data_IF_801882270423
#
_entry.id   IF_801882270423
#
_cell.length_a   1.000
_cell.length_b   1.000
_cell.length_c   1.000
_cell.angle_alpha   90.00
_cell.angle_beta   90.00
_cell.angle_gamma   90.00
#
_symmetry.space_group_name_H-M   'P 1'
#
loop_
_entity.id
_entity.type
_entity.pdbx_description
1 polymer ?
#
# COMPACT_ATOMS: atom_id res chain seq x y z
N UNK A 1 2.80 -0.78 -1.34
CA UNK A 1 3.23 -0.41 0.20
C UNK A 1 4.35 0.94 0.24
N UNK A 2 5.45 0.48 -0.29
CA UNK A 2 6.84 1.65 -0.26
C UNK A 2 6.28 3.52 -0.66
N UNK A 3 5.63 2.57 -1.92
CA UNK A 3 5.15 3.83 -2.77
C UNK A 3 4.23 4.91 -2.02
N UNK A 4 3.62 4.07 -1.36
CA UNK A 4 2.30 5.13 -0.73
C UNK A 4 2.99 5.80 0.85
N UNK A 5 4.16 5.00 1.62
CA UNK A 5 4.64 5.56 2.19
C UNK A 5 5.69 7.00 1.84
N UNK A 6 5.99 6.78 0.94
CA UNK A 6 6.94 7.74 0.05
C UNK A 6 6.30 9.02 -0.57
N UNK A 7 5.04 8.73 -0.70
CA UNK A 7 4.20 9.72 -0.97
C UNK A 7 4.43 10.63 -0.80
N UNK A 8 4.43 11.72 -1.72
CA UNK A 8 5.31 13.52 -1.84
C UNK A 8 6.08 13.43 -0.05
N UNK A 9 7.06 12.88 -0.16
CA UNK A 9 8.50 12.95 0.19
C UNK A 9 9.52 13.07 -0.76
N UNK A 10 10.24 14.43 -0.40
CA UNK A 10 11.53 14.81 -0.73
C UNK A 10 11.99 13.65 -1.03
N UNK A 11 12.64 13.19 0.02
CA UNK A 11 13.17 11.72 -0.14
C UNK A 11 12.91 10.81 0.38
N UNK A 12 12.73 9.14 -0.23
CA UNK A 12 12.89 8.12 0.17
C UNK A 12 12.60 7.51 1.45
N UNK A 13 11.96 7.15 2.35
CA UNK A 13 12.25 6.63 3.10
C UNK A 13 12.59 5.02 3.36
N UNK A 14 13.56 4.58 4.00
CA UNK A 14 13.20 3.04 4.02
C UNK A 14 14.15 2.67 5.51
N UNK A 15 13.01 2.73 6.15
CA UNK A 15 12.88 2.00 7.59
C UNK A 15 13.38 0.60 7.61
N UNK A 16 13.31 -0.25 6.71
CA UNK A 16 13.47 -1.69 7.15
C UNK A 16 12.00 -2.52 7.39
N UNK A 17 11.24 -1.88 7.34
CA UNK A 17 9.83 -2.65 8.13
C UNK A 17 9.76 -3.19 7.30
N UNK A 18 8.89 -4.26 7.33
CA UNK A 18 7.93 -4.94 6.63
C UNK A 18 6.10 -4.43 6.75
N UNK A 19 5.74 -4.00 6.23
CA UNK A 19 4.70 -3.99 5.50
C UNK A 19 3.63 -4.44 4.53
N UNK A 20 4.48 -5.62 3.82
CA UNK A 20 3.67 -6.24 2.71
C UNK A 20 3.91 -7.73 2.99
N UNK A 21 2.84 -8.55 2.75
CA UNK A 21 2.96 -9.97 3.43
C UNK A 21 2.19 -10.96 1.78
N UNK A 22 2.97 -12.15 1.79
CA UNK A 22 2.08 -13.14 0.76
C UNK A 22 1.84 -14.41 1.54
N UNK A 23 1.29 -15.15 1.16
CA UNK A 23 0.72 -16.31 1.17
C UNK A 23 0.78 -17.96 0.11
N UNK A 24 1.70 -18.79 0.43
CA UNK A 24 0.99 -19.81 -0.65
C UNK A 24 0.33 -21.07 0.32
N UNK A 25 -0.25 -21.35 -0.15
CA UNK A 25 -1.04 -22.99 0.05
C UNK A 25 -0.99 -23.91 -0.71
N UNK A 26 -0.34 -24.91 -1.23
CA UNK A 26 0.53 -25.75 -2.14
C UNK A 26 0.68 -27.16 -0.78
N UNK A 27 0.24 -27.85 -1.24
CA UNK A 27 -0.43 -29.66 -0.99
C UNK A 27 -0.47 -29.46 0.51
N UNK A 28 -1.23 -28.97 0.97
CA UNK A 28 -2.23 -28.81 2.75
C UNK A 28 -1.07 -27.87 3.23
N UNK A 29 0.15 -27.33 2.82
CA UNK A 29 0.66 -26.43 3.58
C UNK A 29 0.83 -25.07 3.38
N UNK A 30 0.32 -23.89 3.84
CA UNK A 30 0.43 -22.73 4.01
C UNK A 30 1.71 -21.84 4.80
N UNK A 31 2.06 -21.34 3.97
CA UNK A 31 3.36 -20.41 4.41
C UNK A 31 3.17 -19.26 3.93
N UNK A 32 3.41 -18.64 4.92
CA UNK A 32 3.45 -16.83 5.16
C UNK A 32 5.16 -16.37 4.64
N UNK A 33 4.82 -15.36 4.31
CA UNK A 33 5.76 -14.48 4.00
C UNK A 33 6.10 -12.93 4.34
N UNK A 34 6.88 -12.21 4.77
CA UNK A 34 7.03 -10.93 4.67
C UNK A 34 7.85 -10.42 3.50
N UNK A 35 8.00 -9.35 3.55
CA UNK A 35 8.27 -8.54 2.24
C UNK A 35 8.75 -7.09 3.07
N UNK A 36 10.34 -6.48 2.86
CA UNK A 36 10.75 -5.37 3.38
C UNK A 36 11.84 -5.21 2.00
N UNK A 37 11.70 -3.51 1.93
CA UNK A 37 12.97 -3.07 1.03
C UNK A 37 14.14 -2.20 1.57
N UNK A 38 15.46 -2.89 1.12
CA UNK A 38 16.59 -1.80 1.58
C UNK A 38 16.61 -0.57 0.83
N UNK A 39 17.65 0.57 1.30
CA UNK A 39 17.79 1.31 0.37
C UNK A 39 19.07 0.91 -0.19
N UNK A 40 18.88 1.21 -1.76
CA UNK A 40 20.06 1.27 -2.74
C UNK A 40 21.39 1.51 -2.18
N UNK A 41 22.32 0.41 -2.29
CA UNK A 41 23.72 0.57 -1.97
C UNK A 41 24.68 1.63 -2.92
N UNK A 42 24.28 2.07 -3.98
CA UNK A 42 24.64 3.44 -5.06
C UNK A 42 23.35 4.40 -5.28
N UNK A 43 24.03 5.30 -5.36
CA UNK A 43 22.93 6.28 -5.80
C UNK A 43 22.12 5.99 -6.71
N UNK A 44 20.84 6.49 -7.12
CA UNK A 44 20.16 6.00 -8.57
C UNK A 44 19.53 4.77 -8.65
N UNK A 45 20.16 4.10 -7.89
CA UNK A 45 20.17 2.37 -8.27
C UNK A 45 18.41 2.20 -7.47
N UNK A 46 17.42 1.03 -7.96
CA UNK A 46 16.65 0.43 -7.57
C UNK A 46 16.83 -0.37 -6.35
N UNK A 47 15.81 0.02 -5.40
CA UNK A 47 16.05 -0.45 -3.94
C UNK A 47 15.84 -2.26 -4.01
N UNK A 48 16.93 -2.85 -2.91
CA UNK A 48 16.66 -4.40 -3.18
C UNK A 48 15.39 -4.70 -2.56
N UNK A 49 15.13 -5.91 -3.20
CA UNK A 49 13.40 -6.87 -2.61
C UNK A 49 13.87 -7.94 -1.61
N UNK A 50 13.33 -7.74 -0.16
CA UNK A 50 13.89 -9.06 0.51
C UNK A 50 12.34 -9.57 0.94
N UNK A 51 12.85 -10.95 0.96
CA UNK A 51 11.27 -11.45 1.29
C UNK A 51 11.92 -12.66 2.33
N UNK A 52 11.14 -13.11 3.31
CA UNK A 52 11.73 -13.68 4.75
C UNK A 52 10.08 -14.73 5.16
N UNK A 53 10.23 -15.98 4.92
CA UNK A 53 10.06 -16.49 5.84
C UNK A 53 8.91 -16.58 6.99
N UNK A 54 8.03 -16.34 7.42
CA UNK A 54 7.63 -15.92 8.78
C UNK A 54 6.76 -17.19 9.65
N UNK A 55 6.11 -18.23 8.56
CA UNK A 55 5.94 -19.29 9.00
C UNK A 55 5.74 -20.14 8.30
N UNK A 56 4.86 -21.92 8.52
CA UNK A 56 4.66 -22.73 7.59
C UNK A 56 3.54 -23.33 8.88
N UNK A 57 2.30 -23.69 8.62
CA UNK A 57 1.50 -24.49 9.17
C UNK A 57 0.86 -25.68 7.90
N UNK A 58 1.23 -27.06 8.53
CA UNK A 58 0.15 -28.25 7.63
C UNK A 58 -1.18 -27.92 7.88
N UNK A 59 -1.86 -27.17 7.11
CA UNK A 59 -3.67 -27.52 7.26
C UNK A 59 -4.08 -28.65 7.18
N UNK A 60 -3.71 -29.78 6.80
CA UNK A 60 -4.10 -31.28 5.99
C UNK A 60 -3.68 -32.25 7.43
N UNK A 61 -2.90 -31.64 8.55
CA UNK A 61 -2.14 -32.57 9.54
C UNK A 61 -3.31 -32.93 10.78
N UNK A 62 -4.01 -31.85 11.33
CA UNK A 62 -4.63 -31.92 12.51
C UNK A 62 -5.68 -30.99 12.64
N UNK A 63 -6.46 -30.54 13.21
CA UNK A 63 -7.14 -29.28 13.71
C UNK A 63 -6.29 -28.43 14.45
N UNK A 64 -5.50 -28.38 15.39
CA UNK A 64 -4.97 -27.40 16.00
C UNK A 64 -3.95 -26.91 14.91
N UNK A 65 -3.41 -27.38 13.99
CA UNK A 65 -2.30 -26.86 13.11
C UNK A 65 -3.17 -26.12 12.04
N UNK A 66 -4.50 -26.80 11.85
CA UNK A 66 -5.56 -25.82 10.98
C UNK A 66 -5.72 -24.56 11.16
N UNK A 67 -6.29 -24.88 12.65
CA UNK A 67 -6.95 -23.88 13.44
C UNK A 67 -5.71 -22.70 13.60
N UNK A 68 -4.27 -22.92 13.91
CA UNK A 68 -3.45 -21.78 13.79
C UNK A 68 -3.21 -20.71 12.82
N UNK A 69 -2.78 -22.18 11.83
CA UNK A 69 -2.44 -21.17 10.48
C UNK A 69 -3.70 -20.47 9.98
N UNK A 70 -4.47 -21.00 9.87
CA UNK A 70 -5.75 -19.71 9.87
C UNK A 70 -6.23 -18.89 10.59
N UNK A 71 -5.84 -18.80 11.69
CA UNK A 71 -5.87 -17.52 12.69
C UNK A 71 -4.58 -16.61 12.10
N UNK A 72 -3.80 -17.19 11.75
CA UNK A 72 -1.88 -16.89 11.38
C UNK A 72 -2.34 -15.96 10.26
N UNK A 73 -3.21 -16.77 9.42
CA UNK A 73 -3.27 -15.74 8.18
C UNK A 73 -4.15 -14.59 8.28
N UNK A 74 -5.25 -14.58 9.24
CA UNK A 74 -6.02 -13.71 8.93
C UNK A 74 -5.75 -12.62 9.69
N UNK A 75 -5.61 -12.46 11.27
CA UNK A 75 -3.99 -11.57 11.68
C UNK A 75 -3.09 -11.02 10.85
N UNK A 76 -2.74 -11.90 9.92
CA UNK A 76 -1.71 -10.98 8.94
C UNK A 76 -2.39 -10.14 7.86
N UNK A 77 -3.39 -10.85 7.40
CA UNK A 77 -4.34 -10.21 6.69
C UNK A 77 -4.90 -8.52 7.11
N UNK A 78 -5.34 -8.80 8.39
CA UNK A 78 -5.88 -7.92 9.24
C UNK A 78 -4.44 -6.63 9.11
N UNK A 79 -3.66 -7.03 10.01
CA UNK A 79 -2.33 -6.55 9.95
C UNK A 79 -1.68 -5.59 8.56
N UNK A 80 -2.16 -6.35 7.98
CA UNK A 80 -1.89 -5.61 6.05
C UNK A 80 -2.79 -4.63 5.75
N UNK A 81 -3.75 -4.81 6.20
CA UNK A 81 -5.18 -3.72 5.74
C UNK A 81 -4.87 -2.16 6.81
N UNK A 82 -4.12 -2.88 8.30
CA UNK A 82 -3.95 -1.30 9.31
C UNK A 82 -2.68 -0.69 8.75
N UNK A 83 -1.77 -0.93 8.19
CA UNK A 83 -0.76 -0.90 7.40
C UNK A 83 -1.47 0.00 6.42
N UNK A 84 -1.56 -0.71 5.44
CA UNK A 84 -1.98 -0.21 4.27
C UNK A 84 -3.21 1.59 4.74
N UNK A 85 -4.09 1.20 5.48
CA UNK A 85 -4.96 2.51 5.65
C UNK A 85 -4.64 3.48 6.64
N UNK A 86 -3.19 2.92 7.59
CA UNK A 86 -2.28 4.30 7.66
C UNK A 86 -1.51 4.74 6.83
N UNK A 87 -1.22 4.20 5.86
CA UNK A 87 -0.15 4.92 4.86
C UNK A 87 -1.03 5.88 3.83
N UNK A 88 -2.56 4.90 3.58
CA UNK A 88 -3.25 5.71 2.41
C UNK A 88 -3.67 7.28 3.44
N UNK A 89 -4.11 7.48 4.61
CA UNK A 89 -4.03 8.31 5.32
C UNK A 89 -3.06 9.58 5.15
N UNK A 90 -1.77 8.74 5.56
CA UNK A 90 -0.84 9.96 5.43
C UNK A 90 -0.78 10.79 4.13
N UNK A 91 -0.57 9.59 3.07
CA UNK A 91 -0.31 9.98 1.79
C UNK A 91 -1.45 10.76 1.49
N UNK A 92 -2.78 10.95 1.46
CA UNK A 92 -3.62 11.79 1.62
C UNK A 92 -3.75 12.83 2.48
N UNK A 93 -3.34 13.06 3.50
CA UNK A 93 -2.91 14.26 4.34
C UNK A 93 -1.69 15.08 3.36
N UNK A 94 -0.81 14.53 3.30
CA UNK A 94 0.18 15.33 2.61
C UNK A 94 -0.32 16.05 1.42
N UNK A 95 -1.09 14.94 0.64
CA UNK A 95 -1.82 15.66 -1.02
C UNK A 95 -2.60 17.16 -0.26
N UNK A 96 -3.31 16.77 0.79
CA UNK A 96 -4.30 18.36 1.37
C UNK A 96 -3.07 18.93 1.37
N UNK A 97 -1.78 18.69 2.54
CA UNK A 97 -1.10 19.97 2.40
C UNK A 97 -0.67 21.17 1.70
N UNK A 98 0.15 20.17 0.83
CA UNK A 98 0.75 20.94 -0.61
C UNK A 98 -0.63 21.56 -1.81
N UNK A 99 -1.79 20.78 -1.52
CA UNK A 99 -2.94 21.40 -2.34
C UNK A 99 -3.36 22.97 -1.18
N UNK A 100 -3.40 23.29 -0.29
CA UNK A 100 -3.72 24.31 0.66
C UNK A 100 -2.43 25.60 0.06
N UNK A 101 -1.11 24.83 0.35
CA UNK A 101 0.06 25.88 0.48
C UNK A 101 -0.20 26.08 -1.30
N UNK A 102 -0.31 25.33 -2.10
CA UNK A 102 -0.78 26.15 -3.77
C UNK A 102 -2.12 27.00 -3.61
N UNK A 103 -2.85 26.73 -2.73
CA UNK A 103 -4.13 27.75 -2.76
C UNK A 103 -3.56 29.40 -2.19
N UNK A 104 -2.80 28.96 -1.30
CA UNK A 104 -2.45 30.16 -0.57
C UNK A 104 -1.59 30.90 -1.06
N UNK A 105 -0.24 30.62 -1.89
CA UNK A 105 0.64 31.00 -2.79
C UNK A 105 -0.27 31.54 -3.86
N UNK A 106 -1.58 31.20 -4.48
CA UNK A 106 -2.09 31.59 -5.31
C UNK A 106 -2.72 33.37 -5.11
N UNK A 107 -3.53 32.63 -4.00
CA UNK A 107 -3.91 33.91 -3.56
C UNK A 107 -3.24 34.67 -3.18
N UNK A 108 -2.02 35.04 -2.81
CA UNK A 108 -0.76 35.86 -2.43
C UNK A 108 -0.89 36.77 -3.89
N UNK A 109 -0.26 35.37 -4.54
CA UNK A 109 -0.15 35.98 -6.08
C UNK A 109 -0.90 37.20 -6.80
N UNK A 110 -2.47 36.71 -6.18
CA UNK A 110 -3.45 37.24 -6.66
C UNK A 110 -4.30 38.60 -6.20
N UNK A 111 -3.77 38.85 -5.38
CA UNK A 111 -3.70 40.40 -4.19
C UNK A 111 -2.59 40.96 -4.51
N UNK A 112 -1.40 40.44 -5.46
CA UNK A 112 -0.42 41.63 -5.71
C UNK A 112 -1.29 41.91 -7.74
N UNK A 113 -2.04 41.38 -7.54
CA UNK A 113 -2.45 41.74 -9.45
C UNK A 113 -4.01 41.88 -9.37
N UNK A 114 -4.54 42.42 -8.07
CA UNK A 114 -6.12 43.14 -7.97
C UNK A 114 -4.64 44.78 -9.05
N UNK A 115 -5.19 44.45 -10.90
CA UNK A 115 -5.73 45.66 -11.69
C UNK A 115 -5.37 44.73 -13.08
N UNK A 116 -6.69 44.85 -13.12
CA UNK A 116 -7.05 44.08 -14.71
C UNK A 116 -8.20 42.65 -14.52
N UNK A 117 -9.14 42.58 -13.98
CA UNK A 117 -9.81 41.16 -14.38
C UNK A 117 -10.07 40.19 -15.37
N UNK A 118 -9.95 39.14 -14.97
CA UNK A 118 -10.88 37.87 -15.93
C UNK A 118 -10.90 36.81 -15.14
N UNK A 119 -12.15 36.08 -14.84
CA UNK A 119 -12.65 34.87 -14.01
C UNK A 119 -12.22 34.20 -15.08
N UNK A 120 -11.42 33.17 -14.57
CA UNK A 120 -11.37 32.05 -14.70
C UNK A 120 -11.61 30.74 -14.17
N UNK A 121 -13.16 30.23 -14.14
CA UNK A 121 -13.65 29.48 -13.56
C UNK A 121 -13.23 27.91 -14.71
N UNK A 122 -12.53 27.34 -14.86
CA UNK A 122 -12.45 26.28 -15.14
C UNK A 122 -10.88 25.40 -14.66
N UNK A 123 -10.77 24.78 -13.17
CA UNK A 123 -10.61 23.88 -12.72
C UNK A 123 -10.85 22.55 -12.17
N UNK A 124 -11.60 21.98 -13.75
CA UNK A 124 -12.20 20.49 -12.58
C UNK A 124 -11.51 19.47 -12.49
N UNK A 125 -10.30 19.64 -10.73
CA UNK A 125 -9.60 18.84 -10.62
C UNK A 125 -10.72 18.04 -9.66
N UNK A 126 -11.30 17.18 -9.91
CA UNK A 126 -11.89 15.82 -9.09
C UNK A 126 -10.74 15.10 -8.25
N UNK A 127 -11.29 15.15 -6.96
CA UNK A 127 -10.73 14.07 -6.08
C UNK A 127 -10.94 12.83 -6.65
N UNK A 128 -10.04 11.85 -6.11
CA UNK A 128 -9.80 10.53 -6.54
C UNK A 128 -11.42 9.89 -6.36
N UNK A 129 -11.69 9.92 -7.36
CA UNK A 129 -13.53 9.20 -7.65
C UNK A 129 -12.85 7.71 -8.05
N UNK A 130 -13.10 6.58 -6.96
CA UNK A 130 -13.63 5.52 -7.38
C UNK A 130 -13.63 4.72 -8.38
N UNK A 131 -12.83 4.99 -9.42
CA UNK A 131 -12.13 4.07 -10.31
C UNK A 131 -10.40 4.08 -10.65
N UNK A 132 -9.88 4.32 -10.04
CA UNK A 132 -8.27 4.13 -10.03
C UNK A 132 -8.32 2.93 -8.82
N UNK A 133 -8.86 2.51 -8.08
CA UNK A 133 -8.72 1.46 -7.32
C UNK A 133 -8.68 -0.03 -8.06
N UNK A 134 -9.14 0.36 -8.61
CA UNK A 134 -8.95 -1.48 -9.82
C UNK A 134 -7.69 -1.88 -10.21
N UNK A 135 -6.65 -0.54 -10.32
CA UNK A 135 -5.31 -1.43 -10.29
C UNK A 135 -4.63 -1.59 -9.06
N UNK A 136 -4.65 -1.31 -7.97
CA UNK A 136 -4.06 -1.77 -7.12
C UNK A 136 -5.31 -2.94 -6.00
N UNK A 137 -6.06 -3.06 -6.22
CA UNK A 137 -6.57 -4.80 -5.93
C UNK A 137 -5.99 -6.20 -6.41
N UNK A 138 -4.74 -5.83 -7.99
CA UNK A 138 -4.09 -7.03 -8.30
C UNK A 138 -3.19 -7.35 -7.57
N UNK A 139 -2.31 -6.25 -7.17
CA UNK A 139 -0.67 -6.91 -6.73
C UNK A 139 -0.63 -7.36 -5.38
N UNK A 140 -1.36 -7.18 -4.58
CA UNK A 140 -1.13 -7.79 -3.13
C UNK A 140 -2.80 -8.59 -3.12
N UNK A 141 -3.10 -9.56 -3.57
CA UNK A 141 -3.98 -10.44 -3.57
C UNK A 141 -3.69 -11.36 -4.81
N UNK A 142 -3.20 -12.00 -5.25
CA UNK A 142 -3.45 -13.06 -6.10
C UNK A 142 -3.05 -14.29 -5.50
N UNK A 143 -4.21 -14.64 -4.67
CA UNK A 143 -4.89 -15.92 -4.68
C UNK A 143 -5.32 -16.74 -5.59
N UNK A 144 -5.45 -16.19 -7.25
CA UNK A 144 -5.67 -17.21 -8.09
C UNK A 144 -4.63 -18.20 -8.21
N UNK A 145 -5.01 -19.30 -7.57
CA UNK A 145 -4.50 -20.69 -7.77
C UNK A 145 -5.34 -21.75 -6.95
N UNK A 146 -6.43 -22.02 -7.44
CA UNK A 146 -7.08 -23.71 -7.20
C UNK A 146 -7.86 -23.57 -5.86
N UNK A 147 -9.16 -22.73 -5.83
CA UNK A 147 -10.05 -23.79 -5.47
C UNK A 147 -11.17 -23.94 -6.51
N UNK A 148 -10.67 -25.11 -7.00
CA UNK A 148 -11.36 -26.09 -8.06
C UNK A 148 -10.94 -27.46 -7.29
N UNK A 149 -12.00 -27.70 -6.40
CA UNK A 149 -11.47 -29.79 -6.29
C UNK A 149 -11.55 -30.26 -4.70
N UNK A 150 -12.12 -28.91 -3.62
CA UNK A 150 -12.18 -29.86 -2.35
C UNK A 150 -13.75 -30.06 -1.97
N UNK A 151 -14.38 -31.35 -2.88
CA UNK A 151 -15.94 -31.51 -1.76
C UNK A 151 -14.81 -32.25 -0.52
N UNK A 152 -15.73 -32.30 0.77
CA UNK A 152 -15.55 -32.52 1.99
C UNK A 152 -16.76 -33.69 1.69
#
# INVERSE_FOLDING_TARGET
>A
MHQLQNYRQEEPVYDGKSYTFSSTLHDGTLKLYTHHLTAPTIRGEQPEYHMSQLAAYALTNNRETFIQGATAYRNLRDLAKEYRDTFIKNANFRYQQDATAVKESTKTATLRRSGSGRELNDLGIRPFSGKHQQIITDIIFDCRTSLAGMKI
#
